data_IF_441200732745
#
_entry.id   IF_441200732745
#
_cell.length_a   1.000
_cell.length_b   1.000
_cell.length_c   1.000
_cell.angle_alpha   90.00
_cell.angle_beta   90.00
_cell.angle_gamma   90.00
#
_symmetry.space_group_name_H-M   'P 1'
#
loop_
_entity.id
_entity.type
_entity.pdbx_description
1 polymer ?
#
# COMPACT_ATOMS: atom_id res chain seq x y z
N UNK A 1 8.30 21.55 13.05
CA UNK A 1 8.34 20.28 12.15
C UNK A 1 6.96 19.36 12.27
N UNK A 2 6.07 19.28 11.19
CA UNK A 2 4.53 18.48 11.35
C UNK A 2 5.32 17.56 11.65
N UNK A 3 3.52 16.50 12.64
CA UNK A 3 3.85 15.34 12.98
C UNK A 3 3.68 14.45 11.69
N UNK A 4 3.09 14.97 10.55
CA UNK A 4 3.23 14.29 9.47
C UNK A 4 4.04 13.90 8.50
N UNK A 5 4.92 14.72 8.42
CA UNK A 5 6.14 14.76 7.65
C UNK A 5 7.21 13.69 8.92
N UNK A 6 7.31 13.45 9.81
CA UNK A 6 7.83 12.34 10.83
C UNK A 6 7.53 11.20 10.49
N UNK A 7 6.45 10.92 10.03
CA UNK A 7 5.98 9.53 9.42
C UNK A 7 6.26 8.95 7.94
N UNK A 8 6.34 9.88 7.32
CA UNK A 8 6.98 9.76 5.79
C UNK A 8 8.73 9.62 5.68
N UNK A 9 9.58 10.36 6.98
CA UNK A 9 10.63 10.53 6.63
C UNK A 9 11.15 9.12 6.64
N UNK A 10 10.80 8.29 6.82
CA UNK A 10 11.32 6.53 7.17
C UNK A 10 10.90 6.20 5.71
N UNK A 11 10.28 6.84 5.03
CA UNK A 11 10.35 6.36 3.68
C UNK A 11 11.36 7.09 2.49
N UNK A 12 11.73 5.87 2.05
CA UNK A 12 13.37 6.28 0.77
C UNK A 12 12.60 7.17 -0.14
N UNK A 13 13.51 8.01 -0.52
CA UNK A 13 13.57 9.13 -1.78
C UNK A 13 12.39 8.68 -2.74
N UNK A 14 12.63 7.38 -3.32
CA UNK A 14 12.03 6.65 -4.49
C UNK A 14 10.93 6.37 -4.29
N UNK A 15 10.49 5.62 -2.62
CA UNK A 15 9.39 5.08 -2.05
C UNK A 15 8.22 6.51 -2.16
N UNK A 16 8.66 7.85 -1.69
CA UNK A 16 7.89 8.90 -1.57
C UNK A 16 7.57 9.76 -2.92
N UNK A 17 8.58 9.20 -3.66
CA UNK A 17 7.84 10.17 -5.10
C UNK A 17 7.29 8.88 -5.69
N UNK A 18 6.96 8.15 -5.29
CA UNK A 18 6.00 6.83 -5.96
C UNK A 18 4.47 7.17 -5.44
N UNK A 19 4.69 7.18 -3.87
CA UNK A 19 3.37 7.74 -3.15
C UNK A 19 2.64 8.94 -3.83
N UNK A 20 3.77 9.79 -4.45
CA UNK A 20 2.86 11.11 -4.87
C UNK A 20 2.26 11.13 -6.33
N UNK A 21 3.34 10.02 -6.99
CA UNK A 21 2.76 10.02 -8.29
C UNK A 21 1.33 9.15 -8.08
N UNK A 22 1.16 7.83 -7.31
CA UNK A 22 -0.24 7.51 -6.78
C UNK A 22 -1.00 7.93 -6.49
N UNK A 23 -0.70 9.55 -5.47
CA UNK A 23 -1.90 10.17 -5.16
C UNK A 23 -2.17 10.99 -6.48
N UNK A 24 -0.95 11.34 -7.21
CA UNK A 24 -1.61 12.09 -8.55
C UNK A 24 -2.79 11.43 -8.96
N UNK A 25 -2.60 9.72 -9.30
CA UNK A 25 -2.73 9.10 -10.30
C UNK A 25 -4.21 9.34 -9.89
N UNK A 26 -4.77 9.27 -8.78
CA UNK A 26 -6.10 8.81 -7.62
C UNK A 26 -7.01 9.72 -7.92
N UNK A 27 -6.34 10.91 -8.20
CA UNK A 27 -7.03 11.74 -8.35
C UNK A 27 -7.43 12.14 -9.76
N UNK A 28 -6.80 11.91 -10.66
CA UNK A 28 -7.11 11.83 -12.04
C UNK A 28 -8.42 11.24 -12.49
N UNK A 29 -8.05 9.77 -11.95
CA UNK A 29 -8.69 8.91 -12.11
C UNK A 29 -10.40 8.74 -11.44
N UNK A 30 -10.31 9.15 -10.63
CA UNK A 30 -11.74 9.42 -9.52
C UNK A 30 -11.87 11.29 -9.07
N UNK A 31 -11.47 12.16 -9.82
CA UNK A 31 -11.89 13.26 -9.49
C UNK A 31 -12.02 13.82 -7.87
N UNK A 32 -10.85 12.92 -6.88
CA UNK A 32 -11.33 13.38 -5.44
C UNK A 32 -9.98 13.12 -5.11
N UNK A 33 -10.19 13.70 -4.03
CA UNK A 33 -8.42 13.63 -3.05
C UNK A 33 -7.88 12.50 -2.25
N UNK A 34 -7.50 11.93 -2.29
CA UNK A 34 -6.82 11.36 -1.02
C UNK A 34 -5.59 12.22 -0.04
N UNK A 35 -5.31 11.90 0.60
CA UNK A 35 -4.14 12.06 1.38
C UNK A 35 -3.23 11.25 1.73
N UNK A 36 -1.58 11.47 1.38
CA UNK A 36 -0.82 10.59 1.36
C UNK A 36 -0.99 9.38 2.88
N UNK A 37 -1.46 9.74 4.06
CA UNK A 37 -1.66 9.11 4.75
C UNK A 37 -2.86 7.63 4.72
N UNK A 38 -4.11 8.42 3.99
CA UNK A 38 -5.05 7.31 3.70
C UNK A 38 -4.08 6.59 2.54
N UNK A 39 -3.87 7.04 1.82
CA UNK A 39 -3.42 6.39 0.64
C UNK A 39 -1.97 5.12 0.99
N UNK A 40 -1.61 5.13 1.94
CA UNK A 40 -0.60 4.31 2.78
C UNK A 40 -0.81 3.54 3.39
N UNK A 41 -2.23 3.69 4.24
CA UNK A 41 -3.11 3.34 5.08
C UNK A 41 -3.60 1.81 4.05
N UNK A 42 -4.37 2.24 2.84
CA UNK A 42 -5.00 1.61 1.42
C UNK A 42 -3.85 0.63 1.02
N UNK A 43 -2.78 0.95 1.11
CA UNK A 43 -1.02 0.09 0.37
C UNK A 43 -0.89 -0.66 1.25
N UNK A 44 -0.72 -0.57 2.49
CA UNK A 44 -0.61 -1.50 3.55
C UNK A 44 -1.78 -2.44 4.15
N UNK A 45 -2.67 -2.26 4.35
CA UNK A 45 -4.13 -3.29 3.93
C UNK A 45 -4.29 -3.59 3.22
N UNK A 46 -3.69 -3.19 1.87
CA UNK A 46 -4.16 -4.54 0.73
C UNK A 46 -2.81 -5.33 0.35
N UNK A 47 -1.53 -5.20 0.97
CA UNK A 47 -0.60 -6.18 1.24
C UNK A 47 -0.48 -7.04 1.92
N UNK A 48 -1.18 -6.62 3.80
CA UNK A 48 -1.45 -7.43 4.00
C UNK A 48 -2.63 -8.54 3.95
N UNK A 49 -3.50 -7.92 2.87
CA UNK A 49 -4.90 -9.15 2.18
C UNK A 49 -3.81 -10.24 1.24
N UNK A 50 -3.13 -9.17 0.59
CA UNK A 50 -2.66 -10.40 -0.67
C UNK A 50 -1.24 -11.73 0.25
N UNK A 51 -0.83 -11.42 1.08
CA UNK A 51 -0.08 -12.04 2.09
C UNK A 51 -0.78 -13.03 2.11
N UNK A 52 -2.06 -12.43 3.05
CA UNK A 52 -2.96 -13.86 3.52
C UNK A 52 -3.94 -14.73 2.68
N UNK A 53 -3.71 -14.41 1.33
CA UNK A 53 -4.37 -15.07 0.10
C UNK A 53 -3.13 -16.00 -0.51
N UNK A 54 -1.84 -15.40 -0.07
CA UNK A 54 -0.91 -16.43 -1.05
C UNK A 54 -0.90 -17.46 0.26
N UNK A 55 -1.08 -17.30 1.85
CA UNK A 55 -0.60 -18.86 2.66
C UNK A 55 -1.99 -19.32 2.62
N UNK A 56 -2.94 -18.71 2.23
CA UNK A 56 -4.07 -19.93 2.07
C UNK A 56 -3.90 -20.60 0.96
N UNK A 57 -3.87 -20.19 -0.45
CA UNK A 57 -3.37 -20.60 -1.45
C UNK A 57 -2.34 -21.67 -1.40
N UNK A 58 -0.98 -21.43 -0.48
CA UNK A 58 -0.11 -22.19 -1.04
C UNK A 58 -0.41 -23.87 0.40
N UNK A 59 -1.69 -22.97 1.67
CA UNK A 59 -1.59 -24.34 2.15
C UNK A 59 -2.40 -25.58 1.52
N UNK A 60 -3.69 -24.86 0.82
CA UNK A 60 -4.43 -25.66 -0.06
C UNK A 60 -3.55 -26.40 -1.52
N UNK A 61 -2.19 -26.14 -1.62
CA UNK A 61 -1.44 -26.75 -2.67
C UNK A 61 -1.29 -28.08 -1.96
N UNK A 62 -0.45 -27.44 -0.75
CA UNK A 62 -0.01 -28.49 0.27
C UNK A 62 -0.88 -29.82 0.22
N UNK A 63 -2.28 -29.47 0.86
CA UNK A 63 -2.79 -30.51 1.14
C UNK A 63 -2.87 -31.48 0.10
N UNK A 64 -3.40 -30.62 -1.40
CA UNK A 64 -3.52 -31.67 -2.26
C UNK A 64 -2.26 -32.35 -2.99
N UNK A 65 -0.87 -32.12 -2.36
CA UNK A 65 -0.36 -33.21 -3.28
C UNK A 65 0.46 -34.20 -2.06
N UNK A 66 -0.42 -34.51 -1.01
CA UNK A 66 -0.63 -35.78 -0.17
C UNK A 66 -1.69 -36.26 -0.33
#
# INVERSE_FOLDING_TARGET
>A
MDLTEKQFSRLSKKSLTYLEKLQHQYSQEFGDFISKAELMSLIVRYSREQNKNNELINEEVVQKAK
#
